data_IF_603304755444
#
_entry.id   IF_603304755444
#
_cell.length_a   1.000
_cell.length_b   1.000
_cell.length_c   1.000
_cell.angle_alpha   90.00
_cell.angle_beta   90.00
_cell.angle_gamma   90.00
#
_symmetry.space_group_name_H-M   'P 1'
#
loop_
_entity.id
_entity.type
_entity.pdbx_description
1 polymer ?
#
# COMPACT_ATOMS: atom_id res chain seq x y z
N UNK A 1 1.62 6.98 -39.95
CA UNK A 1 1.72 6.78 -38.82
C UNK A 1 1.58 5.63 -37.90
N UNK A 2 2.34 4.78 -38.03
CA UNK A 2 1.11 3.10 -37.86
C UNK A 2 0.25 3.67 -36.33
N UNK A 3 -1.37 2.89 -36.27
CA UNK A 3 -1.70 2.33 -34.96
C UNK A 3 -1.20 1.60 -33.96
N UNK A 4 -0.65 2.41 -32.83
CA UNK A 4 -0.21 1.25 -31.69
C UNK A 4 -0.97 -0.60 -31.68
N UNK A 5 -0.57 -1.46 -32.25
CA UNK A 5 -1.10 -2.48 -31.71
C UNK A 5 -1.71 -2.42 -30.55
N UNK A 6 -3.17 -3.30 -30.69
CA UNK A 6 -3.76 -2.95 -29.34
C UNK A 6 -3.23 -3.58 -28.43
N UNK A 7 -2.59 -4.82 -28.33
CA UNK A 7 -1.67 -4.67 -27.35
C UNK A 7 -0.32 -3.80 -26.98
N UNK A 8 -0.14 -2.86 -27.23
CA UNK A 8 0.81 -1.63 -26.65
C UNK A 8 -0.37 -0.13 -26.34
N UNK A 9 -1.50 -0.10 -26.77
CA UNK A 9 -2.70 0.56 -26.47
C UNK A 9 -3.21 0.40 -25.09
N UNK A 10 -3.33 -1.20 -24.95
CA UNK A 10 -3.67 -2.03 -23.85
C UNK A 10 -2.95 -1.20 -22.60
N UNK A 11 -1.58 -1.49 -22.90
CA UNK A 11 -0.04 -1.23 -21.49
C UNK A 11 -0.29 -0.19 -21.33
N UNK A 12 -0.63 1.14 -22.28
CA UNK A 12 -0.15 2.47 -22.25
C UNK A 12 -2.02 2.67 -21.02
N UNK A 13 -3.32 2.04 -21.47
CA UNK A 13 -4.24 2.54 -20.90
C UNK A 13 -4.23 2.05 -19.48
N UNK A 14 -3.75 0.95 -18.89
CA UNK A 14 -3.56 0.45 -17.73
C UNK A 14 -3.00 0.78 -17.03
N UNK A 15 -1.29 1.53 -17.62
CA UNK A 15 -0.20 2.33 -16.47
C UNK A 15 -1.22 3.88 -16.75
N UNK A 16 -1.79 4.41 -17.53
CA UNK A 16 -2.45 5.53 -16.90
C UNK A 16 -3.78 5.09 -15.76
N UNK A 17 -4.62 4.10 -16.03
CA UNK A 17 -5.30 3.96 -15.23
C UNK A 17 -4.89 3.51 -13.51
N UNK A 18 -3.65 3.17 -13.51
CA UNK A 18 -2.59 2.44 -12.66
C UNK A 18 -2.41 4.04 -11.87
N UNK A 19 -1.69 4.91 -12.91
CA UNK A 19 -1.22 6.04 -12.22
C UNK A 19 -2.41 7.51 -11.59
N UNK A 20 -3.46 7.37 -12.32
CA UNK A 20 -4.71 8.20 -11.81
C UNK A 20 -5.26 6.63 -10.64
N UNK A 21 -5.15 6.11 -9.84
CA UNK A 21 -5.16 5.13 -9.05
C UNK A 21 -4.68 5.42 -7.78
N UNK A 22 -3.33 6.03 -8.19
CA UNK A 22 -2.36 6.22 -7.11
C UNK A 22 -2.52 7.48 -6.51
N UNK A 23 -2.93 8.59 -7.54
CA UNK A 23 -3.30 9.66 -7.32
C UNK A 23 -4.34 10.35 -6.45
N UNK A 24 -5.40 9.31 -6.54
CA UNK A 24 -6.63 8.71 -6.04
C UNK A 24 -6.52 8.59 -4.51
N UNK A 25 -6.08 7.56 -4.38
CA UNK A 25 -5.22 7.21 -2.83
C UNK A 25 -4.61 8.27 -2.26
N UNK A 26 -3.61 9.38 -3.38
CA UNK A 26 -2.90 10.62 -2.18
C UNK A 26 -4.25 11.83 -1.82
N UNK A 27 -5.04 11.97 -2.74
CA UNK A 27 -6.16 12.74 -2.97
C UNK A 27 -7.11 12.27 -1.38
N UNK A 28 -7.48 11.06 -1.35
CA UNK A 28 -8.14 10.31 -0.41
C UNK A 28 -7.44 10.44 0.79
N UNK A 29 -6.53 10.57 0.98
CA UNK A 29 -5.33 10.42 2.60
C UNK A 29 -5.80 12.37 2.31
N UNK A 30 -5.06 13.18 1.77
CA UNK A 30 -5.33 14.68 1.67
C UNK A 30 -6.97 14.43 2.44
N UNK A 31 -8.02 14.24 1.90
CA UNK A 31 -9.48 14.63 2.16
C UNK A 31 -9.83 14.04 3.50
N UNK A 32 -9.47 12.83 4.11
CA UNK A 32 -9.52 11.98 4.87
C UNK A 32 -9.29 13.04 6.63
N UNK A 33 -7.63 13.73 6.04
CA UNK A 33 -7.76 14.60 6.79
C UNK A 33 -8.46 15.68 7.54
N UNK A 34 -9.16 16.05 6.92
CA UNK A 34 -10.18 17.33 7.59
C UNK A 34 -11.40 16.89 7.84
N UNK A 35 -11.75 15.42 8.22
CA UNK A 35 -12.13 14.66 9.15
C UNK A 35 -10.92 15.10 11.08
N UNK A 36 -10.31 14.51 10.62
CA UNK A 36 -8.94 14.27 11.80
C UNK A 36 -9.21 15.73 12.28
N UNK A 37 -9.24 16.40 11.71
CA UNK A 37 -9.16 18.29 12.77
C UNK A 37 -9.55 18.54 13.94
N UNK A 38 -8.81 19.02 14.71
CA UNK A 38 -9.52 19.45 16.10
C UNK A 38 -9.94 20.17 16.62
N UNK A 39 -10.41 21.18 15.46
CA UNK A 39 -11.50 21.99 15.30
C UNK A 39 -12.00 22.16 14.02
N UNK A 40 -12.95 21.13 13.53
CA UNK A 40 -13.31 21.42 12.08
C UNK A 40 -14.41 22.65 11.64
N UNK A 41 -14.46 23.30 10.85
CA UNK A 41 -14.77 24.44 10.82
C UNK A 41 -16.34 23.90 10.42
N UNK A 42 -17.10 24.97 10.94
CA UNK A 42 -18.66 24.59 10.29
C UNK A 42 -18.92 24.71 9.35
N UNK A 43 -18.54 25.44 8.16
CA UNK A 43 -18.39 25.18 6.88
C UNK A 43 -17.14 24.87 6.09
N UNK A 44 -17.49 23.34 5.08
CA UNK A 44 -16.18 23.13 3.83
C UNK A 44 -15.12 24.46 3.86
N UNK A 45 -14.42 24.15 3.77
CA UNK A 45 -13.19 25.33 3.50
C UNK A 45 -13.26 25.07 1.70
N UNK A 46 -12.30 26.06 1.58
CA UNK A 46 -11.99 26.01 0.09
C UNK A 46 -11.30 24.66 -0.19
N UNK A 47 -10.58 24.46 0.25
CA UNK A 47 -9.40 23.28 0.21
C UNK A 47 -10.19 22.08 -0.26
N UNK A 48 -11.16 21.81 1.01
CA UNK A 48 -12.19 20.47 1.16
C UNK A 48 -12.71 20.55 0.15
N UNK A 49 -13.59 21.60 -0.39
CA UNK A 49 -14.29 21.38 -1.59
C UNK A 49 -13.60 21.29 -3.04
N UNK A 50 -12.27 22.26 -2.81
CA UNK A 50 -11.37 22.10 -4.06
C UNK A 50 -10.58 20.32 -4.25
N UNK A 51 -10.31 20.04 -3.08
CA UNK A 51 -10.09 18.32 -2.88
C UNK A 51 -11.02 17.93 -3.41
N UNK A 52 -12.15 17.54 -2.93
CA UNK A 52 -13.62 17.12 -3.36
C UNK A 52 -13.39 17.15 -5.02
N UNK A 53 -13.30 18.10 -5.46
CA UNK A 53 -13.61 18.43 -6.75
C UNK A 53 -12.58 17.64 -7.29
N UNK A 54 -11.51 17.66 -7.19
CA UNK A 54 -10.35 17.08 -8.03
C UNK A 54 -10.52 15.86 -7.95
N UNK A 55 -11.19 15.24 -6.80
CA UNK A 55 -11.24 13.69 -6.20
C UNK A 55 -13.07 12.93 -7.38
N UNK A 56 -13.62 13.86 -7.73
CA UNK A 56 -14.55 13.42 -8.45
C UNK A 56 -14.03 13.90 -9.75
N UNK A 57 -12.93 14.22 -10.89
CA UNK A 57 -12.63 14.78 -11.68
C UNK A 57 -11.80 13.58 -11.99
N UNK A 58 -10.85 13.20 -10.95
CA UNK A 58 -9.84 12.05 -10.95
C UNK A 58 -10.79 10.73 -11.42
N UNK A 59 -11.58 10.14 -10.45
CA UNK A 59 -12.68 9.19 -10.94
C UNK A 59 -13.61 8.92 -11.65
N UNK A 60 -13.61 10.54 -12.39
CA UNK A 60 -14.66 10.38 -13.83
C UNK A 60 -13.03 10.42 -14.76
N UNK A 61 -12.10 11.01 -14.72
CA UNK A 61 -11.12 10.68 -15.93
C UNK A 61 -10.95 8.94 -15.52
N UNK A 62 -10.70 8.36 -14.11
CA UNK A 62 -10.46 6.83 -14.43
C UNK A 62 -11.66 6.11 -14.79
N UNK A 63 -13.39 6.58 -14.94
CA UNK A 63 -13.99 5.96 -15.50
C UNK A 63 -14.06 5.45 -17.00
N UNK A 64 -13.73 6.55 -17.51
CA UNK A 64 -13.08 7.05 -19.35
C UNK A 64 -11.96 6.03 -19.47
N UNK A 65 -11.20 6.29 -18.69
CA UNK A 65 -9.79 5.37 -19.25
C UNK A 65 -10.19 3.80 -19.01
N UNK A 66 -10.91 3.45 -17.95
CA UNK A 66 -11.59 1.80 -17.97
C UNK A 66 -12.68 1.41 -18.90
N UNK A 67 -13.56 2.46 -19.42
CA UNK A 67 -14.48 2.64 -20.11
C UNK A 67 -13.65 2.44 -21.99
N UNK A 68 -12.39 3.10 -22.40
CA UNK A 68 -12.12 2.61 -23.24
C UNK A 68 -11.11 1.63 -23.28
N UNK A 69 -10.55 0.95 -21.71
CA UNK A 69 -9.95 -0.60 -21.77
C UNK A 69 -10.80 -1.25 -22.37
N UNK A 70 -12.23 -1.06 -21.85
CA UNK A 70 -13.36 -1.95 -22.11
C UNK A 70 -13.72 -1.96 -23.64
N UNK A 71 -13.55 -1.07 -24.44
CA UNK A 71 -13.87 -1.04 -25.81
C UNK A 71 -12.95 -1.44 -26.28
N UNK A 72 -11.62 -1.08 -26.25
CA UNK A 72 -10.27 -1.78 -27.20
C UNK A 72 -10.23 -3.35 -26.71
N UNK A 73 -10.69 -3.72 -25.37
CA UNK A 73 -11.41 -5.17 -25.06
C UNK A 73 -12.05 -5.86 -26.07
N UNK A 74 -13.28 -5.00 -26.41
CA UNK A 74 -13.94 -5.94 -27.41
C UNK A 74 -13.89 -5.84 -28.46
N UNK A 75 -13.14 -4.61 -29.28
CA UNK A 75 -13.15 -4.51 -30.70
C UNK A 75 -11.66 -5.74 -31.34
N UNK A 76 -10.93 -6.28 -30.24
CA UNK A 76 -9.79 -7.04 -30.58
C UNK A 76 -9.97 -8.30 -30.14
N UNK A 77 -10.60 -9.48 -31.32
CA UNK A 77 -10.80 -10.71 -30.60
C UNK A 77 -9.52 -11.18 -29.85
N UNK A 78 -8.30 -11.09 -30.62
CA UNK A 78 -6.78 -11.65 -29.95
C UNK A 78 -6.61 -10.79 -28.24
N UNK A 79 -7.22 -9.71 -27.95
CA UNK A 79 -6.84 -9.57 -26.66
C UNK A 79 -8.66 -9.69 -25.51
N UNK A 80 -9.37 -10.36 -26.18
CA UNK A 80 -10.50 -10.93 -25.69
C UNK A 80 -10.78 -12.19 -25.21
N UNK A 81 -9.79 -13.14 -25.99
CA UNK A 81 -9.17 -14.44 -25.57
C UNK A 81 -8.40 -14.04 -24.28
N UNK A 82 -7.84 -13.16 -23.45
CA UNK A 82 -6.78 -13.52 -22.75
C UNK A 82 -7.87 -13.02 -21.66
N UNK A 83 -7.60 -14.08 -20.90
CA UNK A 83 -8.71 -14.31 -19.43
C UNK A 83 -7.91 -13.22 -18.65
N UNK A 84 -6.52 -13.34 -18.86
CA UNK A 84 -6.10 -12.42 -17.88
C UNK A 84 -6.18 -10.96 -18.27
N UNK A 85 -6.97 -10.07 -18.99
CA UNK A 85 -6.87 -8.82 -19.74
C UNK A 85 -8.30 -8.39 -18.85
N UNK A 86 -9.12 -9.89 -19.31
CA UNK A 86 -10.75 -9.65 -18.86
C UNK A 86 -10.82 -9.43 -17.00
N UNK A 87 -9.69 -10.28 -16.61
CA UNK A 87 -9.52 -10.19 -15.31
C UNK A 87 -9.01 -8.74 -14.81
N UNK A 88 -8.37 -8.00 -15.05
CA UNK A 88 -7.72 -6.74 -15.21
C UNK A 88 -8.80 -6.01 -14.73
N UNK A 89 -9.32 -5.82 -16.28
CA UNK A 89 -10.62 -4.66 -16.30
C UNK A 89 -11.65 -4.53 -15.13
N UNK A 90 -11.96 -6.12 -14.70
CA UNK A 90 -13.04 -6.27 -13.78
C UNK A 90 -12.36 -5.89 -12.18
N UNK A 91 -11.07 -6.18 -12.10
CA UNK A 91 -10.46 -5.58 -10.90
C UNK A 91 -10.45 -3.88 -10.87
N UNK A 92 -10.07 -3.67 -11.91
CA UNK A 92 -10.40 -1.98 -12.02
C UNK A 92 -11.56 -1.05 -11.69
N UNK A 93 -12.41 -1.87 -12.16
CA UNK A 93 -14.16 -1.56 -12.55
C UNK A 93 -14.68 -1.76 -10.78
N UNK A 94 -14.10 -2.66 -9.83
CA UNK A 94 -13.91 -3.01 -8.87
C UNK A 94 -13.31 -1.62 -7.62
N UNK A 95 -12.33 -1.61 -8.46
CA UNK A 95 -11.41 -0.94 -7.78
C UNK A 95 -11.88 0.45 -7.40
N UNK A 96 -12.54 1.20 -8.82
CA UNK A 96 -13.09 2.32 -8.87
C UNK A 96 -14.84 2.14 -8.14
N UNK A 97 -15.39 1.43 -8.25
CA UNK A 97 -16.69 1.39 -7.51
C UNK A 97 -16.34 1.42 -6.17
N UNK A 98 -15.77 0.76 -5.67
CA UNK A 98 -14.45 0.53 -4.17
C UNK A 98 -14.69 2.38 -3.90
N UNK A 99 -13.79 3.05 -4.74
CA UNK A 99 -13.42 4.24 -4.07
C UNK A 99 -14.76 5.12 -4.36
N UNK A 100 -15.50 5.07 -5.09
CA UNK A 100 -16.54 5.95 -5.46
C UNK A 100 -17.57 6.27 -4.02
N UNK A 101 -17.94 4.61 -3.61
CA UNK A 101 -18.31 4.39 -2.14
C UNK A 101 -17.31 5.03 -1.36
N UNK A 102 -16.04 5.20 -1.15
CA UNK A 102 -15.27 5.72 0.16
C UNK A 102 -15.56 7.08 0.27
N UNK A 103 -16.01 7.27 -0.98
CA UNK A 103 -15.63 9.31 -1.31
C UNK A 103 -17.04 9.54 -0.69
N UNK A 104 -18.16 8.63 -1.20
CA UNK A 104 -19.42 9.25 -0.04
C UNK A 104 -19.45 8.86 1.59
N UNK A 105 -18.81 7.71 1.57
CA UNK A 105 -18.81 7.50 3.00
C UNK A 105 -17.57 8.77 3.74
N UNK A 106 -16.51 9.08 3.38
CA UNK A 106 -15.96 9.89 3.62
C UNK A 106 -16.80 11.54 3.71
N UNK A 107 -17.41 11.66 2.84
CA UNK A 107 -18.52 12.56 3.18
C UNK A 107 -19.07 13.24 4.36
N UNK A 108 -20.40 11.33 4.43
CA UNK A 108 -20.89 11.04 5.21
C UNK A 108 -19.94 11.79 6.61
N UNK A 109 -19.36 10.74 7.05
CA UNK A 109 -18.39 10.85 8.33
C UNK A 109 -17.33 12.62 8.66
N UNK A 110 -17.15 13.34 7.40
CA UNK A 110 -17.02 14.61 7.88
C UNK A 110 -18.01 15.64 8.45
N UNK A 111 -18.94 15.51 7.40
CA UNK A 111 -20.50 15.91 7.98
C UNK A 111 -20.66 15.32 9.40
N UNK A 112 -20.41 14.37 9.43
CA UNK A 112 -21.18 14.11 11.31
C UNK A 112 -20.23 14.44 11.95
N UNK A 113 -18.64 14.26 11.96
CA UNK A 113 -18.04 15.28 12.46
C UNK A 113 -18.08 16.39 12.79
N UNK A 114 -18.70 17.04 11.72
CA UNK A 114 -18.76 18.67 11.88
C UNK A 114 -19.89 18.83 12.23
N UNK A 115 -21.23 18.12 12.49
CA UNK A 115 -22.20 18.26 13.32
C UNK A 115 -21.72 18.19 14.93
N UNK A 116 -21.05 16.99 14.97
CA UNK A 116 -20.66 16.64 16.42
C UNK A 116 -19.59 17.98 16.78
N UNK A 117 -18.99 18.52 16.28
CA UNK A 117 -18.04 19.74 16.66
C UNK A 117 -19.34 21.47 16.78
N UNK A 118 -20.05 21.32 16.04
CA UNK A 118 -20.99 22.47 16.53
C UNK A 118 -21.45 22.01 17.42
N UNK A 119 -22.00 20.90 18.02
CA UNK A 119 -22.95 20.69 18.96
C UNK A 119 -21.88 20.41 20.48
N UNK A 120 -21.03 20.00 20.25
CA UNK A 120 -19.58 20.60 21.40
C UNK A 120 -19.26 21.54 21.52
N UNK A 121 -19.39 22.39 20.36
CA UNK A 121 -18.94 23.91 20.80
C UNK A 121 -20.14 24.74 21.55
N UNK A 122 -21.41 24.75 21.39
CA UNK A 122 -22.31 25.46 22.59
C UNK A 122 -22.24 24.72 23.76
N UNK A 123 -22.23 23.39 23.69
CA UNK A 123 -22.04 22.89 24.95
C UNK A 123 -20.79 23.30 26.00
N UNK A 124 -19.52 23.45 25.06
CA UNK A 124 -18.24 24.22 25.48
C UNK A 124 -18.40 25.76 26.22
N UNK A 125 -19.49 26.43 25.60
CA UNK A 125 -19.49 27.82 25.80
C UNK A 125 -20.31 27.99 26.82
N UNK A 126 -21.55 26.94 26.83
CA UNK A 126 -22.46 26.67 28.39
C UNK A 126 -21.94 26.19 29.51
N UNK A 127 -20.84 25.31 29.04
CA UNK A 127 -20.18 25.18 30.66
C UNK A 127 -19.12 25.91 30.90
N UNK A 128 -18.04 26.65 29.92
CA UNK A 128 -17.67 27.10 30.24
C UNK A 128 -18.42 28.83 31.20
N UNK A 129 -19.11 29.19 30.95
CA UNK A 129 -20.29 29.80 31.13
C UNK A 129 -20.65 29.75 32.53
N UNK A 130 -20.90 28.39 32.66
CA UNK A 130 -21.42 28.09 34.05
C UNK A 130 -20.11 28.03 34.47
N UNK A 131 -18.89 27.19 34.63
CA UNK A 131 -17.74 27.49 35.30
C UNK A 131 -17.23 28.72 35.95
N UNK A 132 -17.34 29.71 34.54
CA UNK A 132 -16.98 30.79 34.81
C UNK A 132 -17.82 31.91 36.31
N UNK A 133 -19.01 31.37 36.12
CA UNK A 133 -20.46 32.04 37.39
C UNK A 133 -19.93 30.84 38.38
N UNK A 134 -19.25 29.57 38.65
CA UNK A 134 -19.28 29.02 40.23
C UNK A 134 -18.18 28.42 40.34
N UNK A 135 -17.02 29.09 40.79
CA UNK A 135 -15.50 28.85 40.50
C UNK A 135 -15.57 27.61 41.72
N UNK A 136 -16.06 27.32 42.76
CA UNK A 136 -15.76 26.16 43.80
C UNK A 136 -16.10 24.85 43.16
N UNK A 137 -17.45 24.92 42.18
CA UNK A 137 -17.88 23.76 41.52
C UNK A 137 -16.52 23.88 40.00
N UNK A 138 -16.32 24.24 39.49
CA UNK A 138 -15.53 24.50 38.14
C UNK A 138 -14.10 23.27 38.85
N UNK A 139 -13.35 24.09 40.27
CA UNK A 139 -12.34 22.64 40.28
C UNK A 139 -12.93 21.69 40.80
N UNK A 140 -13.77 21.55 41.41
CA UNK A 140 -14.11 19.99 41.81
C UNK A 140 -14.24 19.48 40.71
N UNK A 141 -14.88 19.93 39.77
CA UNK A 141 -15.12 19.32 38.57
C UNK A 141 -13.59 18.71 37.70
N UNK A 142 -12.40 19.99 37.61
CA UNK A 142 -11.17 19.92 37.04
C UNK A 142 -10.27 18.14 38.11
N UNK A 143 -10.95 18.72 39.40
CA UNK A 143 -9.77 17.18 40.22
C UNK A 143 -10.86 16.00 39.73
N UNK A 144 -11.83 15.89 39.75
CA UNK A 144 -12.44 14.84 38.86
C UNK A 144 -12.05 14.54 37.66
N UNK A 145 -11.53 15.45 36.52
CA UNK A 145 -11.69 15.30 35.39
C UNK A 145 -9.59 14.99 35.55
N UNK A 146 -9.19 15.17 36.34
CA UNK A 146 -7.86 15.17 36.50
C UNK A 146 -7.55 13.47 36.89
N UNK A 147 -8.72 12.56 38.39
CA UNK A 147 -8.33 11.79 38.23
C UNK A 147 -8.84 10.85 37.20
N UNK A 148 -10.07 11.10 36.42
CA UNK A 148 -10.55 10.25 34.63
C UNK A 148 -9.20 10.37 34.33
N UNK A 149 -8.43 11.00 34.16
CA UNK A 149 -7.05 11.25 32.90
C UNK A 149 -5.84 10.27 33.93
N UNK A 150 -5.79 10.52 35.00
CA UNK A 150 -4.50 9.49 35.99
C UNK A 150 -5.35 8.01 35.36
N UNK A 151 -6.55 7.71 35.91
CA UNK A 151 -7.24 6.30 35.51
C UNK A 151 -7.69 5.21 34.18
N UNK A 152 -7.36 6.69 33.47
CA UNK A 152 -7.07 6.58 31.74
C UNK A 152 -5.68 6.02 31.59
N UNK A 153 -4.38 7.11 32.25
CA UNK A 153 -3.28 7.03 32.02
C UNK A 153 -2.74 5.86 32.53
N UNK A 154 -3.29 4.83 33.57
CA UNK A 154 -2.90 3.81 34.21
C UNK A 154 -3.18 2.48 33.14
N UNK A 155 -4.81 2.67 32.89
CA UNK A 155 -5.26 1.45 32.01
C UNK A 155 -4.23 1.47 30.70
N UNK A 156 -3.53 2.74 30.06
CA UNK A 156 -3.01 2.73 28.91
C UNK A 156 -1.57 2.55 29.46
N UNK A 157 -1.34 2.17 30.58
CA UNK A 157 0.34 1.98 30.76
C UNK A 157 -0.01 0.14 30.91
N UNK A 158 -1.13 0.05 31.62
CA UNK A 158 -1.04 -1.63 31.46
C UNK A 158 -1.23 -2.19 30.30
N UNK A 159 -2.05 -1.60 29.13
CA UNK A 159 -2.19 -2.20 27.81
C UNK A 159 -0.84 -2.00 27.45
N UNK A 160 0.16 -1.11 27.27
CA UNK A 160 1.47 -1.26 26.52
C UNK A 160 2.51 -2.15 27.69
N UNK A 161 2.30 -2.24 28.64
CA UNK A 161 2.80 -3.43 29.29
C UNK A 161 2.69 -4.99 28.97
N UNK A 162 0.98 -5.07 28.65
CA UNK A 162 0.34 -6.53 28.39
C UNK A 162 1.20 -6.44 26.93
N UNK A 163 1.04 -5.63 26.28
CA UNK A 163 1.74 -6.13 24.53
C UNK A 163 3.06 -6.18 24.66
N UNK A 164 3.62 -5.18 25.36
CA UNK A 164 5.34 -5.80 25.73
C UNK A 164 5.83 -6.96 26.61
N UNK A 165 5.09 -7.76 26.89
CA UNK A 165 5.36 -9.18 27.59
C UNK A 165 4.48 -10.09 27.00
N UNK A 166 3.46 -9.92 25.58
CA UNK A 166 3.14 -10.83 24.62
C UNK A 166 3.95 -10.96 23.46
N UNK A 167 4.84 -9.27 23.15
CA UNK A 167 5.85 -9.18 22.21
C UNK A 167 6.93 -9.92 22.43
N UNK A 168 7.47 -10.06 24.01
CA UNK A 168 8.17 -10.86 24.55
C UNK A 168 8.18 -12.59 24.43
N UNK A 169 6.97 -12.93 24.81
CA UNK A 169 6.50 -14.14 24.38
C UNK A 169 7.01 -14.42 23.00
N UNK A 170 6.04 -13.77 22.10
CA UNK A 170 6.34 -13.81 20.93
C UNK A 170 7.75 -14.14 20.40
N UNK A 171 8.65 -13.35 20.57
CA UNK A 171 10.18 -13.42 20.48
C UNK A 171 10.86 -14.93 21.23
N UNK A 172 10.19 -15.44 22.06
CA UNK A 172 11.30 -16.73 22.47
C UNK A 172 10.03 -17.62 21.91
N UNK A 173 8.79 -17.80 21.34
CA UNK A 173 8.64 -19.09 20.49
C UNK A 173 9.30 -18.39 18.68
N UNK A 174 9.74 -17.10 18.37
CA UNK A 174 10.46 -16.99 17.39
C UNK A 174 11.64 -17.57 17.12
N UNK A 175 12.61 -17.66 18.00
CA UNK A 175 13.20 -18.42 18.46
C UNK A 175 13.61 -19.49 18.57
N UNK A 176 12.61 -20.05 18.64
CA UNK A 176 12.45 -21.92 18.80
C UNK A 176 11.79 -22.25 17.85
N UNK A 177 11.04 -21.54 16.98
CA UNK A 177 10.46 -21.89 15.30
C UNK A 177 11.98 -21.46 14.43
N UNK A 178 12.76 -20.42 14.73
CA UNK A 178 14.29 -19.94 14.04
C UNK A 178 15.13 -21.19 14.07
N UNK A 179 15.24 -21.65 15.56
CA UNK A 179 15.89 -23.34 15.88
C UNK A 179 15.41 -24.45 15.38
N UNK A 180 14.26 -24.58 15.50
CA UNK A 180 13.72 -25.81 14.43
C UNK A 180 13.77 -25.67 12.99
N UNK A 181 13.71 -24.47 12.21
CA UNK A 181 13.50 -24.34 10.69
C UNK A 181 15.38 -24.61 10.63
N UNK A 182 16.41 -24.20 11.63
CA UNK A 182 17.54 -23.95 10.88
C UNK A 182 17.88 -25.96 10.83
N UNK A 183 17.41 -26.65 12.25
CA UNK A 183 17.85 -27.91 12.06
C UNK A 183 17.15 -28.39 10.82
N UNK A 184 16.04 -28.14 10.36
CA UNK A 184 15.31 -28.51 9.41
C UNK A 184 16.26 -28.30 8.06
N UNK A 185 16.84 -27.25 7.86
CA UNK A 185 17.80 -26.36 7.31
C UNK A 185 18.99 -27.57 7.18
N UNK A 186 19.63 -27.68 8.18
CA UNK A 186 20.83 -28.79 8.24
C UNK A 186 20.59 -30.07 7.54
N UNK A 187 19.15 -30.72 7.77
CA UNK A 187 18.91 -32.07 7.95
C UNK A 187 18.48 -32.08 6.33
N UNK A 188 18.18 -31.05 5.39
CA UNK A 188 17.63 -31.26 4.26
C UNK A 188 18.68 -30.85 3.53
N UNK A 189 19.75 -30.30 4.14
CA UNK A 189 21.57 -29.84 3.23
C UNK A 189 22.07 -31.24 3.60
N UNK A 190 21.77 -32.16 4.51
CA UNK A 190 22.40 -33.62 4.86
C UNK A 190 21.83 -34.80 4.13
N UNK A 191 20.58 -34.29 3.84
CA UNK A 191 19.34 -35.36 2.72
C UNK A 191 19.34 -34.79 1.11
N UNK A 192 20.28 -33.96 0.85
CA UNK A 192 21.01 -33.62 -1.02
C UNK A 192 22.02 -34.44 -1.18
N UNK A 193 21.95 -35.03 -1.26
CA UNK A 193 23.37 -35.90 -1.56
C UNK A 193 23.33 -36.15 -3.43
N UNK A 194 24.64 -35.25 -3.54
CA UNK A 194 24.75 -34.78 -5.24
C UNK A 194 24.73 -33.57 -5.79
N UNK A 195 24.73 -32.18 -4.89
CA UNK A 195 25.21 -30.86 -5.24
C UNK A 195 26.34 -30.33 -5.65
N UNK A 196 27.29 -31.54 -4.22
CA UNK A 196 28.47 -31.30 -4.78
C UNK A 196 28.97 -31.89 -6.59
N UNK A 197 28.13 -32.99 -6.62
CA UNK A 197 28.68 -33.27 -7.90
C UNK A 197 28.12 -32.69 -9.32
N UNK A 198 26.94 -32.23 -9.23
CA UNK A 198 26.54 -31.45 -10.00
C UNK A 198 27.11 -30.07 -10.42
N UNK A 199 27.50 -29.49 -9.25
CA UNK A 199 28.76 -28.22 -9.10
C UNK A 199 30.28 -28.56 -9.94
N UNK A 200 30.47 -29.82 -9.35
CA UNK A 200 31.65 -30.20 -10.26
C UNK A 200 31.60 -30.45 -11.75
N UNK A 201 30.41 -31.43 -12.17
CA UNK A 201 30.27 -31.30 -13.38
C UNK A 201 29.98 -29.85 -14.61
N UNK A 202 29.03 -28.91 -13.96
CA UNK A 202 29.25 -27.80 -14.26
C UNK A 202 30.72 -27.08 -14.58
N UNK A 203 31.38 -26.69 -13.53
CA UNK A 203 32.70 -26.13 -13.49
C UNK A 203 33.47 -27.10 -14.53
N UNK A 204 33.79 -28.80 -14.32
CA UNK A 204 34.27 -29.24 -15.56
C UNK A 204 34.16 -28.99 -17.08
N UNK A 205 32.73 -28.64 -17.43
CA UNK A 205 32.37 -28.62 -18.37
C UNK A 205 32.74 -27.07 -18.91
N UNK A 206 32.75 -26.12 -18.06
CA UNK A 206 33.38 -24.61 -18.25
C UNK A 206 34.93 -24.46 -18.61
N UNK A 207 35.85 -25.19 -17.79
CA UNK A 207 36.98 -25.84 -17.75
C UNK A 207 37.51 -26.52 -19.36
N UNK A 208 36.88 -27.24 -19.73
CA UNK A 208 37.24 -28.12 -21.66
C UNK A 208 36.76 -26.56 -22.23
N UNK A 209 35.55 -25.95 -22.16
CA UNK A 209 35.28 -24.82 -23.46
C UNK A 209 36.42 -23.70 -23.42
N UNK A 210 36.88 -23.53 -22.29
CA UNK A 210 38.13 -22.61 -21.78
C UNK A 210 39.41 -23.06 -22.88
N UNK A 211 39.56 -24.37 -22.66
CA UNK A 211 40.83 -25.16 -23.37
C UNK A 211 40.68 -24.99 -24.78
N UNK A 212 39.29 -24.71 -25.13
CA UNK A 212 38.98 -25.44 -26.77
C UNK A 212 39.66 -23.97 -27.23
N UNK A 213 38.85 -22.73 -26.54
CA UNK A 213 39.03 -21.36 -27.25
C UNK A 213 40.57 -20.87 -26.79
N UNK A 214 40.88 -21.57 -25.70
CA UNK A 214 42.43 -20.93 -25.80
C UNK A 214 43.06 -21.48 -26.82
N UNK A 215 43.32 -23.03 -26.98
CA UNK A 215 43.82 -24.19 -28.58
C UNK A 215 43.34 -23.07 -29.62
N UNK A 216 42.15 -23.08 -29.69
CA UNK A 216 41.87 -22.16 -31.29
C UNK A 216 42.35 -20.84 -30.93
N UNK A 217 42.41 -19.79 -30.44
CA UNK A 217 43.29 -18.81 -30.01
C UNK A 217 44.61 -18.92 -30.91
N UNK A 218 45.36 -19.64 -29.85
CA UNK A 218 46.77 -20.32 -30.17
C UNK A 218 47.39 -20.90 -31.31
N UNK A 219 46.06 -21.75 -32.04
CA UNK A 219 46.33 -22.33 -33.14
C UNK A 219 46.40 -21.00 -34.50
N UNK A 220 45.49 -20.27 -34.15
CA UNK A 220 44.81 -18.82 -35.15
C UNK A 220 46.48 -17.85 -35.69
N UNK A 221 47.08 -17.73 -33.89
CA UNK A 221 48.18 -17.28 -33.90
C UNK A 221 49.39 -17.45 -34.47
N UNK A 222 49.44 -19.16 -34.40
CA UNK A 222 50.40 -19.77 -35.29
C UNK A 222 50.46 -19.98 -37.17
N UNK A 223 49.23 -19.98 -37.02
CA UNK A 223 49.38 -19.69 -38.31
C UNK A 223 49.60 -18.76 -39.00
N UNK A 224 49.05 -17.56 -38.28
CA UNK A 224 49.34 -15.83 -38.73
C UNK A 224 50.90 -15.72 -38.94
N UNK A 225 51.66 -16.75 -37.93
CA UNK A 225 53.01 -15.72 -37.82
C UNK A 225 53.76 -16.72 -39.18
N UNK A 226 53.21 -18.28 -39.17
CA UNK A 226 53.80 -19.09 -40.71
C UNK A 226 53.81 -18.30 -42.05
N UNK A 227 52.93 -17.73 -42.57
CA UNK A 227 52.71 -17.31 -43.37
C UNK A 227 52.69 -15.69 -43.74
N UNK A 228 53.53 -14.99 -42.56
CA UNK A 228 53.60 -14.00 -42.25
C UNK A 228 55.65 -13.76 -42.80
#
# INVERSE_FOLDING_TARGET
MAAPTGNQGWAQLRQQARSLESQTETLFHTYSQFSTVPNIPAKPTKEERETEAKLEEILNKRENVVNQLARLLDSEASLTSSALKQNNLSLLREKLAEHRRDLGRLRSGLQEARNRANLLSNVRDDIQTYRANNPEAAEAEYMLDERNRIDNSHNMVDSVLSQAYATNESFIVQRETLASINRRITMAASQVPGLNTLIGKITARKRRDSFIMGGFIAFCFMVFWFFL
#
